data_IF_332741292291
#
_entry.id   IF_332741292291
#
_cell.length_a   1.000
_cell.length_b   1.000
_cell.length_c   1.000
_cell.angle_alpha   90.00
_cell.angle_beta   90.00
_cell.angle_gamma   90.00
#
_symmetry.space_group_name_H-M   'P 1'
#
loop_
_entity.id
_entity.type
_entity.pdbx_description
1 polymer ?
#
# COMPACT_ATOMS: atom_id res chain seq x y z
N UNK A 1 -18.50 -1.40 12.95
CA UNK A 1 -17.52 -2.08 13.88
C UNK A 1 -16.40 -2.14 12.02
N UNK A 2 -14.93 -0.94 12.15
CA UNK A 2 -14.40 -1.08 11.29
C UNK A 2 -13.63 -1.89 11.85
N UNK A 3 -13.00 -2.52 11.05
CA UNK A 3 -12.13 -3.96 10.92
C UNK A 3 -10.61 -3.35 11.64
N UNK A 4 -10.52 -3.12 12.74
CA UNK A 4 -9.25 -3.00 13.11
C UNK A 4 -8.28 -3.37 12.44
N UNK A 5 -7.92 -4.69 12.06
CA UNK A 5 -7.12 -5.39 11.55
C UNK A 5 -7.12 -4.79 10.04
N UNK A 6 -8.38 -4.23 9.24
CA UNK A 6 -8.17 -3.91 8.02
C UNK A 6 -7.56 -2.63 8.00
N UNK A 7 -7.84 -1.68 9.58
CA UNK A 7 -7.31 -0.32 9.20
C UNK A 7 -5.72 -0.14 9.19
N UNK A 8 -5.48 -1.54 9.96
CA UNK A 8 -3.93 -1.44 10.27
C UNK A 8 -3.02 -2.11 8.77
N UNK A 9 -3.54 -2.97 8.14
CA UNK A 9 -3.19 -3.55 7.08
C UNK A 9 -2.89 -2.44 6.13
N UNK A 10 -4.35 -1.59 6.07
CA UNK A 10 -3.95 -0.73 5.02
C UNK A 10 -2.92 0.74 5.31
N UNK A 11 -2.61 0.93 6.67
CA UNK A 11 -2.00 1.86 7.60
C UNK A 11 -0.30 1.24 6.80
N UNK A 12 0.16 0.30 6.31
CA UNK A 12 1.41 -0.41 6.27
C UNK A 12 1.37 -0.47 4.66
N UNK A 13 0.45 -0.36 4.01
CA UNK A 13 0.81 -0.40 2.24
C UNK A 13 1.16 1.12 2.22
N UNK A 14 2.39 0.71 1.39
CA UNK A 14 2.86 2.12 0.71
C UNK A 14 2.60 2.23 -0.83
N UNK A 15 3.00 3.70 -1.07
CA UNK A 15 2.68 4.36 -2.70
C UNK A 15 4.14 4.59 -3.40
N UNK A 16 4.51 3.96 -4.17
CA UNK A 16 5.37 3.78 -5.08
C UNK A 16 4.87 4.39 -6.22
N UNK A 17 5.23 5.75 -6.93
CA UNK A 17 5.23 6.22 -7.94
C UNK A 17 5.84 5.95 -9.16
N UNK A 18 5.82 5.71 -10.50
CA UNK A 18 6.87 5.14 -11.64
C UNK A 18 7.50 4.08 -11.60
N UNK A 19 6.80 3.49 -10.70
CA UNK A 19 7.26 1.89 -10.59
C UNK A 19 6.83 1.01 -11.02
N UNK A 20 7.32 0.31 -11.83
CA UNK A 20 8.80 -0.78 -12.40
C UNK A 20 8.93 0.57 -13.44
N UNK A 21 7.93 1.01 -14.17
CA UNK A 21 7.98 1.99 -15.28
C UNK A 21 7.07 3.39 -15.01
N UNK A 22 6.95 4.56 -15.89
CA UNK A 22 6.24 5.50 -15.84
C UNK A 22 5.08 5.65 -16.03
N UNK A 23 4.24 6.91 -15.13
CA UNK A 23 2.70 5.92 -14.80
C UNK A 23 1.79 5.12 -14.16
N UNK A 24 3.00 4.59 -12.95
CA UNK A 24 2.58 3.24 -12.25
C UNK A 24 2.47 3.56 -10.78
N UNK A 25 1.79 3.84 -10.38
CA UNK A 25 1.61 4.14 -8.76
C UNK A 25 1.35 2.57 -8.24
N UNK A 26 2.71 2.16 -8.01
CA UNK A 26 2.75 0.70 -7.19
C UNK A 26 2.68 0.63 -5.76
N UNK A 27 1.68 -0.59 -5.35
CA UNK A 27 1.24 -0.86 -4.03
C UNK A 27 2.20 -1.50 -3.34
N UNK A 28 3.54 -1.03 -2.16
CA UNK A 28 4.25 -1.89 -1.88
C UNK A 28 3.81 -2.86 -0.34
N UNK A 29 3.15 -3.86 -0.54
CA UNK A 29 3.25 -4.59 0.91
C UNK A 29 4.51 -5.17 1.32
N UNK A 30 5.36 -5.49 1.15
CA UNK A 30 6.59 -5.62 2.04
C UNK A 30 6.88 -4.82 3.42
N UNK A 31 6.07 -3.47 3.65
CA UNK A 31 6.05 -3.18 5.14
C UNK A 31 4.80 -3.84 5.91
N UNK A 32 3.91 -4.80 5.37
CA UNK A 32 3.15 -5.66 6.19
C UNK A 32 3.74 -6.70 6.84
#
# INVERSE_FOLDING_TARGET
MDDDLLNKIRGTVRTVPDFPIEGIMFRDITPV
#
